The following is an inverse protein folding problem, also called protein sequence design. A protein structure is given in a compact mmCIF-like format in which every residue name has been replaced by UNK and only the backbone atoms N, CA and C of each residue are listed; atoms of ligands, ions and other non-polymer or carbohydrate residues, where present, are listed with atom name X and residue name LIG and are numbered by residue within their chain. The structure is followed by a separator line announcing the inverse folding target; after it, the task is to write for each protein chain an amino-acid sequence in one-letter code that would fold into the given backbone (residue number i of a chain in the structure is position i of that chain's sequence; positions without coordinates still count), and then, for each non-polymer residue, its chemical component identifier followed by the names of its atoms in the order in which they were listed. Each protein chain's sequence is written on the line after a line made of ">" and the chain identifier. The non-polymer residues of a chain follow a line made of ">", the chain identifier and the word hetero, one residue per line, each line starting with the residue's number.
data_IF_103648457296
#
_entry.id   IF_103648457296
#
_cell.length_a   1.000
_cell.length_b   1.000
_cell.length_c   1.000
_cell.angle_alpha   90.00
_cell.angle_beta   90.00
_cell.angle_gamma   90.00
#
_symmetry.space_group_name_H-M   'P 1'
#
loop_
_entity.id
_entity.type
_entity.pdbx_description
1 polymer ?
#
# COMPACT_ATOMS: atom_id res chain seq x y z
N UNK A 1 -2.09 11.65 -9.08
CA UNK A 1 -1.23 9.91 -8.99
C UNK A 1 -0.10 10.46 -8.29
N UNK A 2 0.35 11.73 -7.15
CA UNK A 2 1.63 11.84 -6.97
C UNK A 2 1.98 12.35 -5.65
N UNK A 3 2.88 11.65 -5.04
CA UNK A 3 3.11 12.72 -3.85
C UNK A 3 3.99 14.18 -3.68
N UNK A 4 3.31 14.73 -3.43
CA UNK A 4 4.20 16.18 -3.43
C UNK A 4 5.84 16.06 -3.22
N UNK A 5 6.20 15.31 -2.49
CA UNK A 5 8.00 15.25 -2.13
C UNK A 5 8.17 13.62 -3.54
N UNK A 6 7.58 12.47 -3.41
CA UNK A 6 7.99 11.48 -4.34
C UNK A 6 7.46 11.74 -5.63
N UNK A 7 6.68 12.59 -6.31
CA UNK A 7 6.06 12.77 -7.94
C UNK A 7 5.31 11.63 -8.25
N UNK A 8 5.01 11.11 -9.16
CA UNK A 8 3.82 10.57 -9.68
C UNK A 8 4.65 9.23 -9.33
N UNK A 9 4.07 7.74 -9.15
CA UNK A 9 4.13 6.67 -9.25
C UNK A 9 4.76 6.44 -10.35
N UNK A 10 4.51 6.82 -11.81
CA UNK A 10 5.28 6.97 -12.99
C UNK A 10 6.79 7.31 -12.78
N UNK A 11 6.86 8.35 -11.93
CA UNK A 11 7.62 8.73 -11.85
C UNK A 11 8.82 7.85 -10.85
N UNK A 12 8.45 7.49 -9.82
CA UNK A 12 9.49 6.55 -8.82
C UNK A 12 9.41 5.09 -9.54
N UNK A 13 8.40 4.59 -10.65
CA UNK A 13 8.58 3.41 -11.53
C UNK A 13 10.04 3.98 -12.03
N UNK A 14 10.19 4.48 -13.09
CA UNK A 14 11.39 5.24 -13.83
C UNK A 14 12.42 5.65 -13.47
N UNK A 15 12.41 5.77 -11.52
CA UNK A 15 13.67 6.00 -11.29
C UNK A 15 14.06 4.89 -10.19
N UNK A 16 13.46 3.70 -10.67
CA UNK A 16 13.72 2.36 -9.72
C UNK A 16 13.38 2.82 -7.83
N UNK A 17 12.80 3.41 -7.59
CA UNK A 17 12.81 3.87 -6.19
C UNK A 17 11.69 2.87 -5.74
N UNK A 18 12.33 1.83 -4.79
CA UNK A 18 11.83 0.78 -4.02
C UNK A 18 11.64 1.77 -2.47
N UNK A 19 10.56 1.65 -1.74
CA UNK A 19 9.92 1.03 -2.03
C UNK A 19 8.73 2.60 -2.87
N UNK A 20 7.66 1.83 -2.99
CA UNK A 20 6.47 2.94 -4.07
C UNK A 20 5.95 3.97 -3.46
N UNK A 21 6.11 4.70 -3.03
CA UNK A 21 5.39 5.71 -1.78
C UNK A 21 3.92 6.51 -2.55
N UNK A 22 3.26 5.99 -2.12
CA UNK A 22 1.46 6.15 -2.16
C UNK A 22 0.92 7.49 -1.37
N UNK A 23 0.43 8.59 -2.02
CA UNK A 23 -0.39 9.86 -1.26
C UNK A 23 -1.96 9.20 -1.70
N UNK A 24 -2.32 8.91 -0.50
CA UNK A 24 -3.78 8.51 -0.89
C UNK A 24 -4.72 9.52 0.01
N UNK A 25 -5.84 10.12 -0.75
CA UNK A 25 -7.03 10.57 0.05
C UNK A 25 -8.26 10.37 -0.17
N UNK A 26 -8.44 10.15 1.46
CA UNK A 26 -10.51 9.68 1.03
C UNK A 26 -11.20 10.55 0.39
N UNK A 27 -12.48 10.56 -0.41
CA UNK A 27 -12.71 11.81 -1.21
C UNK A 27 -13.76 12.05 0.24
N UNK A 28 -14.51 11.04 0.99
CA UNK A 28 -15.51 11.32 1.91
C UNK A 28 -15.37 12.39 2.96
N UNK A 29 -13.98 12.13 3.83
CA UNK A 29 -13.41 12.42 4.98
C UNK A 29 -12.34 13.51 4.54
N UNK A 30 -12.14 13.60 3.35
CA UNK A 30 -10.51 14.29 2.87
C UNK A 30 -9.90 13.90 3.77
N UNK A 31 -9.41 12.54 4.57
CA UNK A 31 -8.84 11.80 5.20
C UNK A 31 -6.94 11.58 4.34
N UNK A 32 -5.90 12.80 4.62
CA UNK A 32 -5.06 12.28 3.58
C UNK A 32 -3.96 11.50 4.48
N UNK A 33 -4.07 9.89 4.17
CA UNK A 33 -2.16 9.35 4.39
C UNK A 33 -1.24 9.10 3.64
N UNK A 34 -0.76 8.31 4.27
CA UNK A 34 0.81 8.05 3.04
C UNK A 34 0.73 6.06 3.57
N UNK A 35 1.04 5.47 2.22
CA UNK A 35 1.76 4.64 2.46
C UNK A 35 2.53 3.79 1.35
N UNK A 36 2.82 2.49 1.64
CA UNK A 36 4.03 2.19 0.88
C UNK A 36 3.92 0.81 0.13
N UNK A 37 4.23 0.79 -1.62
CA UNK A 37 4.30 -0.85 -1.86
C UNK A 37 5.88 -1.15 -2.12
N UNK A 38 6.14 -2.51 -1.77
CA UNK A 38 7.57 -2.99 -1.42
C UNK A 38 8.14 -3.19 -3.00
N UNK A 39 9.29 -4.21 -2.63
CA UNK A 39 9.84 -4.48 -4.16
C UNK A 39 8.80 -5.71 -4.86
N UNK A 40 8.26 -6.46 -4.59
CA UNK A 40 7.47 -7.47 -5.44
C UNK A 40 6.59 -6.63 -6.44
N UNK A 41 5.77 -5.41 -5.26
CA UNK A 41 4.86 -4.80 -5.97
C UNK A 41 5.68 -3.64 -7.07
N UNK A 42 6.60 -3.23 -6.83
CA UNK A 42 7.26 -2.84 -7.84
C UNK A 42 7.97 -3.38 -8.87
N UNK A 43 7.98 -5.05 -9.05
CA UNK A 43 8.75 -5.48 -9.90
C UNK A 43 7.36 -5.92 -11.11
N UNK A 44 6.09 -6.21 -9.79
CA UNK A 44 4.63 -6.21 -11.09
C UNK A 44 4.15 -5.27 -11.62
N UNK A 45 4.50 -3.73 -11.16
CA UNK A 45 4.15 -3.01 -12.00
C UNK A 45 5.50 -2.26 -12.86
N UNK A 46 6.13 -2.95 -12.89
CA UNK A 46 7.28 -2.81 -14.01
C UNK A 46 7.31 -3.49 -15.31
N UNK A 47 7.07 -5.07 -14.43
CA UNK A 47 6.87 -5.97 -15.46
C UNK A 47 5.11 -5.72 -16.45
N UNK A 48 4.32 -5.58 -15.49
CA UNK A 48 3.28 -4.78 -16.34
C UNK A 48 2.83 -3.79 -16.25
N UNK A 49 3.61 -2.64 -16.89
CA UNK A 49 2.84 -1.77 -17.12
C UNK A 49 1.30 -1.37 -17.48
N UNK A 50 0.65 -2.52 -18.09
CA UNK A 50 -0.75 -2.18 -18.64
C UNK A 50 -1.84 -2.24 -17.30
N UNK A 51 -0.95 -2.66 -16.29
CA UNK A 51 -2.15 -2.62 -14.64
C UNK A 51 -2.26 -0.85 -14.46
N UNK A 52 -1.46 -0.03 -14.86
CA UNK A 52 -1.61 1.05 -14.36
C UNK A 52 -1.29 1.91 -15.66
N UNK A 53 -1.80 1.34 -16.65
CA UNK A 53 -1.55 2.10 -18.56
C UNK A 53 -2.27 3.25 -18.66
N UNK A 54 -3.78 3.39 -18.13
CA UNK A 54 -4.33 4.68 -17.51
C UNK A 54 -3.71 5.59 -16.78
N UNK A 55 -3.53 5.20 -15.68
CA UNK A 55 -2.72 6.35 -14.93
C UNK A 55 -1.24 7.13 -15.20
N UNK A 56 -0.82 6.31 -16.55
CA UNK A 56 0.34 6.51 -17.12
C UNK A 56 -0.33 7.35 -18.37
N UNK A 57 -1.25 7.31 -19.01
CA UNK A 57 -1.46 8.12 -20.10
C UNK A 57 -1.88 9.56 -19.17
N UNK A 58 -2.42 9.93 -17.94
CA UNK A 58 -2.84 11.11 -17.39
C UNK A 58 -4.52 10.98 -16.92
N UNK A 59 -5.01 9.65 -16.97
CA UNK A 59 -6.56 9.70 -16.61
C UNK A 59 -6.26 9.88 -14.69
N UNK A 60 -7.25 9.59 -14.25
CA UNK A 60 -7.20 10.01 -12.71
C UNK A 60 -7.14 8.78 -11.91
N UNK A 61 -7.50 7.46 -12.59
CA UNK A 61 -7.39 6.18 -11.93
C UNK A 61 -5.99 5.48 -11.47
N UNK A 62 -5.97 5.35 -10.93
CA UNK A 62 -4.38 4.47 -10.81
C UNK A 62 -5.05 2.95 -11.32
N UNK A 63 -5.59 2.12 -11.08
CA UNK A 63 -5.90 1.19 -11.60
C UNK A 63 -7.50 1.26 -12.52
N UNK A 64 -8.26 0.59 -13.32
CA UNK A 64 -9.07 0.58 -14.07
C UNK A 64 -10.01 0.21 -13.72
N UNK A 65 -9.89 -0.24 -12.53
CA UNK A 65 -10.58 -1.46 -11.74
C UNK A 65 -11.70 -1.07 -10.77
N UNK A 66 -13.00 -1.51 -10.03
CA UNK A 66 -13.88 -1.37 -9.65
C UNK A 66 -13.83 -2.09 -7.80
N UNK A 67 -14.46 -1.45 -7.02
CA UNK A 67 -14.23 -2.68 -6.13
C UNK A 67 -14.39 -4.65 -6.10
N UNK A 68 -15.76 -4.50 -6.66
CA UNK A 68 -16.72 -5.40 -7.12
C UNK A 68 -15.61 -6.72 -7.97
N UNK A 69 -14.84 -6.21 -9.37
CA UNK A 69 -14.15 -6.65 -9.51
C UNK A 69 -12.72 -7.96 -8.73
N UNK A 70 -12.04 -6.76 -8.02
CA UNK A 70 -11.28 -7.28 -7.31
C UNK A 70 -11.68 -8.36 -6.18
N UNK A 71 -12.61 -8.08 -5.36
CA UNK A 71 -12.96 -8.51 -4.14
C UNK A 71 -13.54 -10.23 -5.11
N UNK A 72 -14.36 -10.25 -6.32
CA UNK A 72 -14.62 -11.64 -7.33
C UNK A 72 -13.26 -12.19 -7.70
N UNK A 73 -12.74 -11.36 -7.76
CA UNK A 73 -11.31 -11.80 -8.28
C UNK A 73 -10.19 -12.67 -6.95
N UNK A 74 -10.40 -12.00 -6.39
CA UNK A 74 -9.59 -12.47 -4.64
C UNK A 74 -10.37 -13.91 -4.42
N UNK A 75 -11.81 -13.66 -4.26
CA UNK A 75 -12.31 -14.85 -4.39
C UNK A 75 -12.54 -16.09 -4.58
N UNK A 76 -12.71 -15.78 -6.13
CA UNK A 76 -11.76 -17.08 -7.11
C UNK A 76 -10.49 -17.37 -6.45
N UNK A 77 -9.86 -16.56 -6.29
CA UNK A 77 -8.02 -16.72 -6.00
C UNK A 77 -8.26 -18.02 -5.27
N UNK A 78 -9.13 -17.10 -3.65
CA UNK A 78 -8.99 -18.11 -2.49
C UNK A 78 -10.09 -19.48 -2.76
N UNK A 79 -10.82 -19.37 -3.78
CA UNK A 79 -11.21 -20.70 -3.42
C UNK A 79 -10.27 -21.91 -4.58
N UNK A 80 -9.60 -21.53 -5.28
CA UNK A 80 -8.65 -21.95 -6.05
C UNK A 80 -7.18 -22.84 -5.17
N UNK A 81 -6.94 -21.63 -4.50
CA UNK A 81 -6.26 -22.59 -3.22
C UNK A 81 -6.67 -23.32 -2.07
N UNK A 82 -7.92 -23.19 -2.22
CA UNK A 82 -8.52 -24.51 -0.68
C UNK A 82 -8.54 -22.67 0.28
N UNK A 83 -8.62 -21.54 0.40
CA UNK A 83 -8.58 -20.38 1.11
C UNK A 83 -10.37 -19.94 1.14
N UNK A 84 -10.95 -20.70 1.20
CA UNK A 84 -12.56 -20.54 0.70
C UNK A 84 -13.17 -19.15 1.92
N UNK A 85 -13.60 -18.78 1.61
CA UNK A 85 -14.62 -17.25 2.42
C UNK A 85 -13.01 -16.52 3.60
N UNK A 86 -12.00 -17.03 3.60
CA UNK A 86 -10.73 -16.66 4.12
C UNK A 86 -9.59 -15.54 3.36
N UNK A 87 -9.91 -16.13 2.20
CA UNK A 87 -8.78 -14.56 1.19
C UNK A 87 -9.65 -13.55 0.59
N UNK A 88 -9.70 -12.48 0.80
CA UNK A 88 -10.14 -11.27 0.99
C UNK A 88 -9.01 -10.13 1.01
N UNK A 89 -9.72 -8.48 0.54
CA UNK A 89 -9.12 -7.34 1.46
C UNK A 89 -8.83 -7.04 2.39
N UNK A 90 -9.63 -7.80 3.27
CA UNK A 90 -9.45 -7.37 4.76
C UNK A 90 -8.71 -8.18 5.47
N UNK A 91 -8.56 -9.74 4.74
CA UNK A 91 -6.96 -10.28 5.17
C UNK A 91 -5.86 -10.15 5.09
N UNK A 92 -5.97 -9.71 3.69
CA UNK A 92 -4.53 -9.11 3.12
C UNK A 92 -4.22 -7.70 4.39
N UNK A 93 -4.99 -7.13 4.48
CA UNK A 93 -5.23 -6.10 5.50
C UNK A 93 -4.37 -6.27 6.85
N UNK A 94 -5.60 -7.65 7.15
CA UNK A 94 -5.19 -7.96 8.71
C UNK A 94 -3.70 -8.81 8.52
N UNK A 95 -3.17 -9.15 7.24
CA UNK A 95 -1.72 -9.94 7.44
C UNK A 95 -0.71 -8.84 7.57
N UNK A 96 -1.06 -7.69 6.44
CA UNK A 96 0.18 -6.51 6.71
C UNK A 96 0.35 -5.87 7.75
N UNK A 97 -1.02 -5.39 8.88
CA UNK A 97 -1.06 -5.37 10.15
C UNK A 97 -0.37 -6.22 11.05
N UNK A 98 -0.43 -7.73 10.83
CA UNK A 98 -0.24 -8.18 11.99
C UNK A 98 1.68 -8.72 11.46
N UNK A 99 2.01 -8.85 10.42
CA UNK A 99 3.23 -8.69 9.86
C UNK A 99 4.15 -7.78 10.71
N UNK A 100 3.88 -6.65 10.22
CA UNK A 100 4.91 -5.29 10.76
C UNK A 100 4.48 -5.34 12.57
N UNK A 101 3.37 -5.23 13.07
CA UNK A 101 3.03 -5.65 14.58
C UNK A 101 4.42 -6.52 15.22
N UNK A 102 4.68 -7.58 14.39
CA UNK A 102 5.09 -8.54 14.71
C UNK A 102 6.96 -8.50 14.75
N UNK A 103 6.90 -7.40 13.92
CA UNK A 103 8.45 -6.77 13.68
C UNK A 103 8.67 -5.37 14.29
N UNK A 104 7.71 -5.12 15.93
CA UNK A 104 7.65 -4.19 16.69
C UNK A 104 7.76 -2.62 15.79
N UNK A 105 6.99 -2.76 14.61
CA UNK A 105 6.37 -1.24 14.36
C UNK A 105 5.74 -0.91 15.09
N UNK A 106 6.11 0.31 14.81
CA UNK A 106 4.60 1.46 16.22
C UNK A 106 3.50 0.95 15.17
N UNK A 107 2.60 0.57 16.28
CA UNK A 107 1.08 0.52 15.94
C UNK A 107 0.25 1.78 14.99
N UNK A 108 0.93 2.78 15.89
CA UNK A 108 0.26 4.42 15.47
C UNK A 108 0.35 4.65 13.53
N UNK A 109 1.82 4.26 13.81
CA UNK A 109 2.75 4.35 12.31
C UNK A 109 2.00 3.33 11.14
N UNK A 110 1.52 2.01 11.68
CA UNK A 110 0.80 1.04 11.03
C UNK A 110 -0.59 1.54 10.86
N UNK A 111 -1.26 2.13 12.18
CA UNK A 111 -2.34 2.26 11.38
C UNK A 111 -3.09 3.53 11.11
N UNK A 112 -2.11 4.57 10.56
CA UNK A 112 -1.74 5.44 9.54
C UNK A 112 -1.70 5.23 8.52
N UNK A 113 -0.13 4.16 7.99
CA UNK A 113 -0.32 3.58 6.96
C UNK A 113 -1.91 2.81 6.08
N UNK A 114 -2.40 2.40 7.22
CA UNK A 114 -3.69 1.86 6.42
C UNK A 114 -5.01 2.66 6.90
N UNK A 115 -4.37 3.90 7.07
CA UNK A 115 -5.74 5.24 6.86
C UNK A 115 -6.37 5.13 7.98
N UNK A 116 -6.00 4.65 9.11
CA UNK A 116 -7.02 4.61 10.10
C UNK A 116 -6.99 5.94 11.32
N UNK A 117 -7.90 6.72 11.65
CA UNK A 117 -8.26 7.60 12.60
C UNK A 117 -7.17 7.01 13.98
N UNK A 118 -6.12 8.03 13.96
CA UNK A 118 -5.20 7.74 15.59
C UNK A 118 -6.41 8.50 16.42
N UNK A 119 -7.34 9.63 16.18
CA UNK A 119 -7.71 10.30 17.32
C UNK A 119 -7.41 11.84 17.55
N UNK A 120 -8.00 13.13 17.67
CA UNK A 120 -7.95 14.22 17.77
C UNK A 120 -6.47 14.14 18.28
N UNK A 121 -5.73 13.96 18.91
CA UNK A 121 -4.63 13.78 19.73
C UNK A 121 -3.63 13.17 19.43
N UNK A 122 -3.44 11.95 19.05
CA UNK A 122 -2.40 11.45 18.34
C UNK A 122 -2.48 11.51 17.09
N UNK A 123 -3.20 11.51 16.26
CA UNK A 123 -3.02 12.41 14.75
C UNK A 123 -1.87 13.71 14.86
N UNK A 124 -2.21 14.53 15.06
CA UNK A 124 -1.56 15.80 15.91
C UNK A 124 0.09 15.66 16.23
N UNK A 125 0.49 14.69 16.87
CA UNK A 125 1.46 14.28 17.35
C UNK A 125 2.67 13.07 16.63
N UNK A 126 1.71 12.13 15.75
CA UNK A 126 2.39 10.67 15.35
C UNK A 126 2.28 10.80 13.82
N UNK A 127 2.00 11.48 13.19
CA UNK A 127 2.10 11.51 11.93
C UNK A 127 3.63 12.35 11.53
N UNK A 128 4.58 11.11 11.03
CA UNK A 128 5.65 12.02 10.77
C UNK A 128 6.04 12.24 9.43
N UNK A 129 7.03 12.89 8.93
CA UNK A 129 6.80 13.02 7.23
C UNK A 129 6.94 12.31 6.31
N UNK A 130 6.54 12.13 4.91
CA UNK A 130 6.94 10.79 4.55
C UNK A 130 8.25 10.11 4.42
N UNK A 131 9.14 11.37 4.10
CA UNK A 131 10.45 10.95 4.36
C UNK A 131 11.00 9.93 5.47
N UNK A 132 10.55 10.34 6.67
CA UNK A 132 10.61 9.50 8.17
C UNK A 132 9.81 8.06 7.52
N UNK A 133 8.67 8.51 7.44
CA UNK A 133 8.07 7.13 7.06
C UNK A 133 8.20 5.86 6.30
N UNK A 134 8.74 6.43 5.34
CA UNK A 134 9.46 5.47 4.21
C UNK A 134 10.89 4.68 5.07
N UNK A 135 11.68 5.23 5.60
CA UNK A 135 12.60 4.50 6.25
C UNK A 135 12.34 3.94 7.23
N UNK A 136 11.31 4.04 8.37
CA UNK A 136 11.00 3.21 9.49
C UNK A 136 10.61 1.78 8.64
N UNK A 137 9.30 2.16 7.78
CA UNK A 137 9.00 1.29 6.65
C UNK A 137 9.79 0.13 6.11
N UNK A 138 11.22 0.66 5.66
CA UNK A 138 12.21 0.17 4.71
C UNK A 138 12.91 -0.67 5.79
N UNK A 139 12.73 0.10 7.09
CA UNK A 139 13.73 -1.51 8.53
C UNK A 139 13.06 -2.48 8.85
N UNK A 140 11.76 -2.21 8.65
CA UNK A 140 10.55 -3.40 8.67
C UNK A 140 10.34 -4.38 7.50
N UNK A 141 10.25 -3.49 6.46
CA UNK A 141 9.91 -4.52 5.07
C UNK A 141 10.87 -5.86 5.00
N UNK A 142 12.01 -5.67 5.16
CA UNK A 142 12.93 -7.19 4.86
C UNK A 142 12.61 -8.08 5.30
N UNK A 143 11.86 -7.96 7.08
CA UNK A 143 12.21 -8.66 7.69
C UNK A 143 10.33 -9.27 7.82
N UNK A 144 9.59 -8.17 7.59
CA UNK A 144 8.28 -8.45 7.81
C UNK A 144 7.25 -8.92 6.90
N UNK A 145 7.73 -8.16 5.44
CA UNK A 145 6.57 -8.01 4.51
C UNK A 145 7.62 -8.86 3.05
N UNK A 146 8.69 -8.75 2.91
CA UNK A 146 9.36 -9.26 1.70
C UNK A 146 8.91 -10.90 2.11
N UNK A 147 8.74 -11.54 0.73
CA UNK A 147 8.22 -13.13 1.05
C UNK A 147 9.46 -13.78 0.22
N UNK A 148 10.30 -14.29 1.27
CA UNK A 148 11.35 -14.89 1.36
C UNK A 148 10.81 -16.43 1.12
N UNK A 149 10.06 -16.81 -0.48
CA UNK A 149 10.01 -18.16 -0.92
C UNK A 149 11.11 -18.59 -1.17
N UNK A 150 11.81 -19.41 -0.34
CA UNK A 150 12.78 -20.29 -0.72
C UNK A 150 12.44 -21.54 -1.45
#
# INVERSE_FOLDING_TARGET
>A
DGSPIYGSIKKQLKKGSVPIHIHVVREKTQFKYDTFLGEDSFEVLNDYPTLIAKALTGEKRLFPYTETPIQDSMKAIGNELGWKDSFSPYSLRKWFRTQLTLDDMNDALIESMMGHTLGKVRDAYLVPPPQKLIKIYEKHYDDALKLNFN
#
